data_IF_898083025039
#
_entry.id   IF_898083025039
#
_cell.length_a   1.000
_cell.length_b   1.000
_cell.length_c   1.000
_cell.angle_alpha   90.00
_cell.angle_beta   90.00
_cell.angle_gamma   90.00
#
_symmetry.space_group_name_H-M   'P 1'
#
loop_
_entity.id
_entity.type
_entity.pdbx_description
1 polymer ?
#
# COMPACT_ATOMS: atom_id res chain seq x y z
N UNK A 1 28.76 -2.48 -12.94
CA UNK A 1 29.12 -0.94 -12.78
C UNK A 1 27.97 0.22 -13.46
N UNK A 2 27.70 0.02 -14.31
CA UNK A 2 26.81 0.69 -15.21
C UNK A 2 25.56 1.03 -14.33
N UNK A 3 24.62 0.73 -13.81
CA UNK A 3 22.92 0.50 -12.95
C UNK A 3 23.42 1.16 -11.96
N UNK A 4 24.31 1.55 -11.07
CA UNK A 4 24.73 2.19 -9.88
C UNK A 4 24.83 3.34 -10.23
N UNK A 5 25.57 3.82 -11.26
CA UNK A 5 25.95 5.23 -11.80
C UNK A 5 24.53 5.92 -12.01
N UNK A 6 23.90 5.19 -13.14
CA UNK A 6 22.47 5.68 -13.51
C UNK A 6 21.30 5.65 -12.55
N UNK A 7 21.44 4.64 -11.47
CA UNK A 7 19.87 4.64 -10.29
C UNK A 7 20.50 6.10 -9.78
N UNK A 8 21.76 6.90 -9.44
CA UNK A 8 22.55 7.18 -8.03
C UNK A 8 21.91 8.71 -9.39
N UNK A 9 22.01 8.69 -9.98
CA UNK A 9 21.85 10.30 -10.97
C UNK A 9 20.26 10.46 -10.83
N UNK A 10 19.55 9.26 -10.90
CA UNK A 10 18.16 9.77 -10.94
C UNK A 10 17.81 9.90 -9.53
N UNK A 11 17.98 9.34 -8.48
CA UNK A 11 17.91 9.71 -7.19
C UNK A 11 18.82 11.05 -6.66
N UNK A 12 19.56 11.61 -7.70
CA UNK A 12 20.10 13.47 -7.30
C UNK A 12 19.15 14.06 -7.79
N UNK A 13 18.56 14.31 -8.70
CA UNK A 13 17.55 14.67 -8.98
C UNK A 13 16.24 14.63 -8.25
N UNK A 14 16.27 14.16 -7.21
CA UNK A 14 14.88 14.08 -6.09
C UNK A 14 15.38 15.56 -5.66
N UNK A 15 14.26 16.59 -5.18
CA UNK A 15 14.84 18.05 -4.19
C UNK A 15 14.83 17.53 -2.88
N UNK A 16 16.01 18.29 -2.34
CA UNK A 16 17.20 17.83 -1.18
C UNK A 16 15.78 18.48 -0.39
N UNK A 17 15.19 19.61 -0.34
CA UNK A 17 14.56 20.49 1.49
C UNK A 17 13.53 19.97 1.88
N UNK A 18 13.66 19.31 3.02
CA UNK A 18 13.28 20.06 3.45
C UNK A 18 11.66 19.87 4.42
N UNK A 19 10.70 19.91 3.80
CA UNK A 19 9.38 20.47 4.13
C UNK A 19 8.51 19.83 4.35
N UNK A 20 8.14 19.31 5.85
CA UNK A 20 7.90 18.07 6.82
C UNK A 20 5.61 18.67 6.16
N UNK A 21 5.50 18.92 5.37
CA UNK A 21 4.23 18.63 4.94
C UNK A 21 3.55 18.62 3.36
N UNK A 22 3.36 17.30 3.20
CA UNK A 22 3.05 16.52 2.38
C UNK A 22 3.78 15.53 1.20
N UNK A 23 5.32 14.70 2.44
CA UNK A 23 5.72 13.63 2.10
C UNK A 23 5.01 12.77 1.60
N UNK A 24 3.96 12.14 1.73
CA UNK A 24 2.98 11.46 1.20
C UNK A 24 2.91 11.06 -0.19
N UNK A 25 2.36 12.21 -0.92
CA UNK A 25 2.53 13.08 -2.44
C UNK A 25 3.48 12.94 -3.02
N UNK A 26 4.45 13.68 -2.70
CA UNK A 26 5.77 13.30 -3.41
C UNK A 26 6.62 12.04 -3.03
N UNK A 27 6.48 11.38 -2.14
CA UNK A 27 7.22 9.76 -2.85
C UNK A 27 5.99 8.98 -3.49
N UNK A 28 4.89 9.31 -3.82
CA UNK A 28 4.48 8.41 -4.74
C UNK A 28 4.68 8.39 -5.61
N UNK A 29 4.94 9.65 -6.13
CA UNK A 29 5.81 9.93 -7.10
C UNK A 29 6.54 9.85 -7.18
N UNK A 30 7.78 10.01 -6.76
CA UNK A 30 9.02 9.14 -6.75
C UNK A 30 8.79 7.64 -6.62
N UNK A 31 8.13 6.84 -6.11
CA UNK A 31 7.74 5.46 -6.33
C UNK A 31 7.42 4.93 -7.01
N UNK A 32 6.05 5.69 -8.21
CA UNK A 32 5.38 5.27 -9.28
C UNK A 32 7.02 5.96 -10.33
N UNK A 33 8.05 6.45 -10.16
CA UNK A 33 8.66 7.15 -11.18
C UNK A 33 10.04 6.48 -11.03
N UNK A 34 10.18 5.42 -9.83
CA UNK A 34 11.51 4.32 -9.68
C UNK A 34 10.82 3.08 -10.40
N UNK A 35 9.45 2.74 -10.38
CA UNK A 35 9.06 1.48 -10.93
C UNK A 35 8.95 1.47 -12.06
N UNK A 36 8.79 2.63 -12.90
CA UNK A 36 8.60 3.11 -14.69
C UNK A 36 10.31 2.98 -15.01
N UNK A 37 11.10 3.26 -14.31
CA UNK A 37 12.51 2.98 -14.63
C UNK A 37 13.44 2.19 -14.37
N UNK A 38 12.73 1.74 -13.27
CA UNK A 38 12.67 -0.10 -13.29
C UNK A 38 12.80 -1.04 -14.44
N UNK A 39 11.43 -0.46 -14.71
CA UNK A 39 10.55 -1.52 -16.11
C UNK A 39 11.17 -1.00 -17.39
N UNK A 40 11.31 0.29 -17.33
CA UNK A 40 12.47 0.64 -18.22
C UNK A 40 13.64 0.19 -19.25
N UNK A 41 14.80 0.27 -17.56
CA UNK A 41 16.11 -0.38 -17.64
C UNK A 41 16.40 -2.05 -17.59
N UNK A 42 15.07 -2.76 -16.84
CA UNK A 42 15.73 -3.83 -16.35
C UNK A 42 13.72 -4.78 -16.33
N UNK A 43 13.12 -5.03 -18.15
CA UNK A 43 11.82 -5.23 -17.99
C UNK A 43 11.74 -6.37 -17.90
N UNK A 44 12.58 -7.45 -17.09
CA UNK A 44 12.84 -9.03 -17.28
C UNK A 44 12.84 -9.34 -15.65
N UNK A 45 11.64 -10.19 -15.37
CA UNK A 45 10.56 -10.56 -15.82
C UNK A 45 9.53 -9.52 -15.75
N UNK A 46 8.78 -8.82 -16.60
CA UNK A 46 7.95 -7.56 -17.01
C UNK A 46 6.80 -7.67 -15.87
N UNK A 47 6.87 -6.64 -15.12
CA UNK A 47 5.75 -6.03 -14.44
C UNK A 47 4.57 -5.14 -14.74
N UNK A 48 4.98 -4.31 -15.88
CA UNK A 48 4.40 -2.92 -16.18
C UNK A 48 4.76 -1.91 -15.56
N UNK A 49 4.56 -0.72 -16.59
CA UNK A 49 4.78 0.67 -15.64
C UNK A 49 3.78 0.70 -14.35
N UNK A 50 3.67 1.93 -13.42
CA UNK A 50 2.46 2.09 -12.61
C UNK A 50 1.63 2.84 -13.19
N UNK A 51 1.23 3.40 -14.57
CA UNK A 51 0.29 3.97 -15.32
C UNK A 51 -0.54 2.95 -15.72
N UNK A 52 -0.07 1.39 -16.14
CA UNK A 52 -0.78 -0.10 -16.93
C UNK A 52 -1.88 -0.22 -16.36
N UNK A 53 -2.60 -0.36 -15.34
CA UNK A 53 -3.22 -1.00 -14.38
C UNK A 53 -4.84 0.22 -13.47
N UNK A 54 -5.58 -0.05 -13.46
CA UNK A 54 -6.90 0.22 -12.93
C UNK A 54 -6.45 0.64 -11.28
N UNK A 55 -6.90 1.70 -10.90
CA UNK A 55 -7.11 2.44 -9.59
C UNK A 55 -7.32 1.52 -8.31
N UNK A 56 -7.57 0.55 -8.21
CA UNK A 56 -8.03 -0.71 -7.04
C UNK A 56 -6.97 0.07 -5.87
N UNK A 57 -8.21 0.30 -4.95
CA UNK A 57 -7.72 0.62 -3.66
C UNK A 57 -6.92 2.33 -3.74
N UNK A 58 -7.49 3.10 -4.74
CA UNK A 58 -7.41 3.97 -4.65
C UNK A 58 -8.03 5.46 -3.64
N UNK A 59 -7.56 5.65 -2.54
CA UNK A 59 -7.93 6.70 -1.42
C UNK A 59 -8.26 5.75 -0.52
N UNK A 60 -7.50 4.57 -0.03
CA UNK A 60 -7.25 3.26 1.19
C UNK A 60 -7.03 4.36 2.01
N UNK A 61 -5.86 4.82 1.65
CA UNK A 61 -4.39 5.16 2.33
C UNK A 61 -4.82 6.82 3.10
N UNK A 62 -5.35 7.36 2.12
CA UNK A 62 -5.98 8.68 2.95
C UNK A 62 -6.80 8.13 4.11
N UNK A 63 -7.89 7.60 3.17
CA UNK A 63 -9.27 6.91 4.21
C UNK A 63 -8.37 6.03 5.73
N UNK A 64 -7.78 5.61 6.27
CA UNK A 64 -6.91 4.97 7.20
C UNK A 64 -6.52 6.12 7.72
N UNK A 65 -6.05 6.79 7.31
CA UNK A 65 -5.05 7.96 8.18
C UNK A 65 -5.59 8.59 8.55
N UNK A 66 -7.27 9.03 8.16
CA UNK A 66 -8.22 10.23 8.75
C UNK A 66 -9.15 9.18 9.42
N UNK A 67 -9.04 8.02 9.58
CA UNK A 67 -9.60 7.24 10.89
C UNK A 67 -8.97 7.19 11.82
N UNK A 68 -7.40 7.00 11.11
CA UNK A 68 -6.77 7.46 12.72
C UNK A 68 -6.88 8.54 13.93
N UNK A 69 -7.03 9.36 13.06
CA UNK A 69 -6.74 10.69 13.24
C UNK A 69 -8.04 11.61 14.02
N UNK A 70 -8.99 10.85 14.08
CA UNK A 70 -10.76 10.45 14.78
C UNK A 70 -10.51 9.73 16.57
N UNK A 71 -10.76 11.10 17.21
CA UNK A 71 -10.56 11.16 18.32
C UNK A 71 -12.23 11.08 18.98
N UNK A 72 -13.31 11.76 18.56
CA UNK A 72 -14.36 11.90 18.66
C UNK A 72 -15.26 10.62 18.58
N UNK A 73 -15.95 10.38 19.03
CA UNK A 73 -17.06 8.64 18.81
C UNK A 73 -18.18 9.11 17.33
N UNK A 74 -18.39 10.05 17.16
CA UNK A 74 -19.29 10.21 16.06
C UNK A 74 -18.30 10.46 15.09
N UNK A 75 -17.13 11.00 14.63
CA UNK A 75 -16.17 11.42 13.87
C UNK A 75 -15.43 9.70 13.28
N UNK A 76 -15.24 8.75 14.52
CA UNK A 76 -14.16 7.56 14.11
C UNK A 76 -15.59 6.79 13.54
N UNK A 77 -16.79 7.04 13.94
CA UNK A 77 -17.98 6.13 13.13
C UNK A 77 -17.85 6.13 11.64
N UNK A 78 -18.03 7.48 11.36
CA UNK A 78 -17.96 8.31 10.20
C UNK A 78 -16.75 7.53 9.12
N UNK A 79 -15.39 8.10 9.98
CA UNK A 79 -14.20 7.62 9.15
C UNK A 79 -13.97 6.05 8.75
N UNK A 80 -14.58 5.47 10.42
CA UNK A 80 -14.60 4.22 10.13
C UNK A 80 -15.23 3.59 8.82
N UNK A 81 -16.60 4.11 8.57
CA UNK A 81 -17.38 3.65 7.92
C UNK A 81 -17.02 3.35 6.55
N UNK A 82 -16.19 5.14 6.05
CA UNK A 82 -15.86 5.63 5.01
C UNK A 82 -13.92 4.45 4.36
N UNK A 83 -13.79 4.20 5.59
CA UNK A 83 -12.22 3.22 5.27
C UNK A 83 -13.09 1.61 4.93
N UNK A 84 -14.25 1.73 5.49
CA UNK A 84 -15.04 -0.05 5.15
C UNK A 84 -15.73 -0.04 3.76
N UNK A 85 -15.69 1.20 3.59
CA UNK A 85 -16.09 1.35 2.10
C UNK A 85 -14.96 1.00 0.99
N UNK A 86 -13.85 1.76 1.33
CA UNK A 86 -12.58 1.24 0.53
C UNK A 86 -12.10 0.13 0.95
N UNK A 87 -12.34 -0.41 1.70
CA UNK A 87 -12.16 -1.60 1.93
C UNK A 87 -13.36 -2.47 1.25
N UNK A 88 -14.34 -2.62 0.91
CA UNK A 88 -15.36 -3.01 0.32
C UNK A 88 -14.99 -3.22 -1.21
N UNK A 89 -14.56 -1.94 -1.42
CA UNK A 89 -14.59 -1.72 -3.05
C UNK A 89 -13.32 -3.17 -3.47
N UNK A 90 -12.50 -3.11 -2.66
CA UNK A 90 -11.05 -3.49 -3.06
C UNK A 90 -11.58 -5.89 -3.03
N UNK A 91 -12.05 -5.57 -2.01
CA UNK A 91 -12.47 -6.98 -1.60
C UNK A 91 -13.68 -7.53 -2.67
N UNK A 92 -14.18 -6.75 -3.02
CA UNK A 92 -15.19 -7.01 -4.09
C UNK A 92 -14.33 -6.82 -5.39
N UNK A 93 -13.35 -5.96 -5.48
CA UNK A 93 -12.77 -5.97 -6.56
C UNK A 93 -12.05 -7.92 -7.22
N UNK A 94 -11.28 -8.14 -5.82
CA UNK A 94 -10.23 -9.59 -6.25
C UNK A 94 -11.71 -10.90 -5.58
N UNK A 95 -12.71 -10.76 -5.17
CA UNK A 95 -13.84 -11.84 -5.09
C UNK A 95 -14.34 -12.18 -6.80
N UNK A 96 -14.29 -11.08 -7.85
CA UNK A 96 -14.59 -11.05 -9.17
C UNK A 96 -13.60 -11.67 -9.95
N UNK A 97 -12.39 -11.61 -9.34
CA UNK A 97 -11.29 -12.72 -10.07
C UNK A 97 -10.25 -11.82 -9.98
N UNK A 98 -10.24 -10.42 -10.40
CA UNK A 98 -8.99 -9.73 -10.50
C UNK A 98 -8.44 -9.46 -11.54
N UNK A 99 -9.06 -8.40 -12.49
CA UNK A 99 -8.93 -8.16 -13.67
C UNK A 99 -9.88 -9.35 -14.86
N UNK A 100 -9.10 -9.07 -16.11
CA UNK A 100 -9.89 -9.82 -17.07
C UNK A 100 -9.41 -11.54 -17.11
N UNK A 101 -8.54 -12.18 -16.62
CA UNK A 101 -8.10 -13.11 -15.91
C UNK A 101 -8.41 -13.90 -14.77
N UNK A 102 -9.69 -14.13 -14.84
CA UNK A 102 -10.09 -15.09 -13.45
C UNK A 102 -9.27 -15.69 -12.80
N UNK A 103 -7.78 -16.22 -12.66
CA UNK A 103 -7.10 -16.72 -11.74
C UNK A 103 -6.16 -16.07 -11.04
N UNK A 104 -6.91 -15.89 -9.68
CA UNK A 104 -6.75 -15.51 -8.23
C UNK A 104 -4.74 -15.89 -8.55
N UNK A 105 -4.36 -15.47 -7.19
CA UNK A 105 -4.63 -14.55 -6.63
C UNK A 105 -3.98 -13.29 -6.43
N UNK A 106 -3.90 -12.63 -7.78
CA UNK A 106 -3.45 -10.97 -7.68
C UNK A 106 -4.14 -9.84 -8.17
N UNK A 107 -4.36 -8.55 -8.26
CA UNK A 107 -4.77 -8.15 -9.49
C UNK A 107 -4.78 -8.07 -10.47
N UNK A 108 -3.83 -7.90 -10.91
CA UNK A 108 -3.25 -8.75 -12.39
C UNK A 108 -3.70 -10.55 -12.36
N UNK A 109 -4.30 -10.99 -11.72
CA UNK A 109 -4.44 -12.25 -12.05
C UNK A 109 -3.81 -13.30 -11.14
N UNK A 110 -3.17 -14.05 -12.23
CA UNK A 110 -1.82 -14.79 -11.72
C UNK A 110 -0.62 -14.33 -11.55
N UNK A 111 -0.61 -13.21 -12.06
CA UNK A 111 0.85 -12.10 -12.07
C UNK A 111 0.72 -11.35 -11.16
N UNK A 112 2.17 -11.02 -10.46
CA UNK A 112 2.21 -9.73 -9.67
C UNK A 112 2.40 -8.48 -10.55
N UNK A 113 1.59 -7.52 -10.39
CA UNK A 113 1.89 -6.29 -10.76
C UNK A 113 2.45 -5.12 -10.52
N UNK A 114 2.65 -3.64 -10.63
CA UNK A 114 3.14 -2.29 -10.22
C UNK A 114 1.66 -2.09 -9.30
N UNK A 115 0.58 -2.28 -9.20
CA UNK A 115 -0.63 -2.18 -8.21
C UNK A 115 -0.76 -3.15 -7.26
N UNK A 116 0.01 -4.36 -6.86
CA UNK A 116 0.16 -5.55 -6.60
C UNK A 116 1.16 -5.04 -5.11
N UNK A 117 2.09 -4.14 -6.20
CA UNK A 117 3.37 -3.97 -4.91
C UNK A 117 3.11 -3.11 -4.44
N UNK A 118 2.43 -1.93 -4.87
CA UNK A 118 2.00 -0.67 -4.34
C UNK A 118 0.56 -0.45 -3.32
N UNK A 119 -0.40 -1.81 -3.82
CA UNK A 119 -1.28 -1.69 -2.88
C UNK A 119 -0.79 -2.62 -1.22
N UNK A 120 -0.27 -3.83 -1.71
CA UNK A 120 0.20 -5.01 -0.66
C UNK A 120 0.42 -4.52 0.72
N UNK A 121 1.75 -3.25 0.98
CA UNK A 121 2.24 -3.06 1.90
C UNK A 121 1.21 -1.87 2.36
N UNK A 122 0.76 -1.17 1.71
CA UNK A 122 -0.98 -0.22 2.73
C UNK A 122 -1.67 -1.27 3.19
N UNK A 123 -2.42 -2.51 2.81
CA UNK A 123 -3.22 -3.09 3.06
C UNK A 123 -2.26 -3.87 4.29
N UNK A 124 -1.16 -4.19 4.52
CA UNK A 124 -0.72 -4.81 5.84
C UNK A 124 -0.47 -3.95 7.00
N UNK A 125 -0.21 -2.32 6.27
CA UNK A 125 -0.15 -1.43 7.61
C UNK A 125 -1.57 -1.47 8.20
N UNK A 126 -2.93 -1.28 7.33
CA UNK A 126 -3.95 -1.05 7.47
C UNK A 126 -4.96 -2.16 8.81
N UNK A 127 -4.11 -3.46 8.25
CA UNK A 127 -4.32 -4.63 8.78
C UNK A 127 -3.80 -4.42 10.37
N UNK A 128 -2.35 -4.44 10.35
CA UNK A 128 -1.78 -4.42 11.78
C UNK A 128 -2.17 -2.98 12.40
N UNK A 129 -2.33 -2.33 12.34
CA UNK A 129 -2.99 -0.79 12.90
C UNK A 129 -4.13 -1.04 13.49
N UNK A 130 -5.28 -1.25 12.16
CA UNK A 130 -6.14 -0.87 13.13
C UNK A 130 -6.59 -2.49 14.03
N UNK A 131 -6.01 -3.62 13.58
CA UNK A 131 -5.64 -4.51 15.04
C UNK A 131 -5.66 -4.34 16.32
N UNK A 132 -3.99 -3.53 16.38
CA UNK A 132 -3.88 -2.94 17.54
C UNK A 132 -4.04 -2.31 18.31
N UNK A 133 -4.83 -1.12 17.96
CA UNK A 133 -5.64 0.25 17.72
C UNK A 133 -6.93 0.45 17.92
N UNK A 134 -7.37 -0.35 17.04
CA UNK A 134 -8.78 -0.29 17.17
C UNK A 134 -9.35 -1.61 17.34
N UNK A 135 -9.18 -2.61 17.51
CA UNK A 135 -9.57 -4.12 18.05
C UNK A 135 -10.39 -4.51 16.53
N UNK A 136 -9.75 -4.13 15.66
CA UNK A 136 -10.62 -4.46 14.04
C UNK A 136 -9.51 -4.96 13.20
N UNK A 137 -10.24 -6.49 13.39
CA UNK A 137 -9.46 -7.42 12.49
C UNK A 137 -9.79 -7.39 10.48
N UNK A 138 -9.29 -6.70 9.96
CA UNK A 138 -9.39 -6.12 8.23
C UNK A 138 -9.45 -7.98 7.73
N UNK A 139 -8.50 -8.49 7.74
CA UNK A 139 -7.98 -10.18 6.99
C UNK A 139 -9.65 -10.74 7.38
N UNK A 140 -10.21 -10.55 8.96
CA UNK A 140 -11.26 -11.23 9.07
C UNK A 140 -12.63 -10.73 8.20
N UNK A 141 -12.57 -9.21 8.47
CA UNK A 141 -13.75 -8.94 7.98
C UNK A 141 -14.09 -8.69 6.63
N UNK A 142 -12.89 -8.95 5.84
CA UNK A 142 -12.43 -7.87 4.41
C UNK A 142 -11.88 -10.15 3.65
N UNK A 143 -12.56 -11.34 3.42
CA UNK A 143 -11.88 -12.66 3.51
C UNK A 143 -11.11 -12.79 1.98
N UNK A 144 -11.31 -11.94 0.90
CA UNK A 144 -10.69 -11.83 -0.34
C UNK A 144 -9.69 -10.96 -0.33
N UNK A 145 -9.15 -9.94 0.43
CA UNK A 145 -8.10 -8.83 0.94
C UNK A 145 -7.53 -10.04 2.15
N UNK A 146 -7.83 -10.70 2.76
CA UNK A 146 -6.91 -11.78 3.28
C UNK A 146 -6.33 -12.83 2.42
N UNK A 147 -7.11 -13.20 1.76
CA UNK A 147 -6.37 -14.58 0.87
C UNK A 147 -5.65 -13.56 -0.36
N UNK A 148 -5.40 -12.30 -0.97
CA UNK A 148 -4.56 -11.23 -1.09
C UNK A 148 -3.61 -11.41 -0.41
N UNK A 149 -3.56 -10.90 0.54
CA UNK A 149 -2.57 -10.23 1.77
C UNK A 149 -1.53 -12.01 1.73
N UNK A 150 -2.50 -12.90 1.87
CA UNK A 150 -1.47 -14.18 2.05
C UNK A 150 -0.87 -14.72 0.70
N UNK A 151 -1.28 -14.45 -0.32
CA UNK A 151 -0.50 -14.62 -1.41
C UNK A 151 0.65 -13.80 -1.40
N UNK A 152 0.48 -12.62 -1.33
CA UNK A 152 1.92 -11.40 -1.37
C UNK A 152 2.43 -11.79 -0.81
N UNK A 153 2.50 -12.29 1.04
CA UNK A 153 3.31 -12.10 2.24
C UNK A 153 3.73 -13.71 1.76
N UNK A 154 3.59 -14.59 1.57
CA UNK A 154 4.18 -15.93 0.90
C UNK A 154 5.64 -15.60 -0.35
N UNK A 155 5.37 -14.59 -1.14
CA UNK A 155 6.31 -14.19 -2.23
C UNK A 155 7.92 -13.63 -1.34
N UNK A 156 9.20 -14.65 -2.28
CA UNK A 156 9.96 -14.06 -1.89
C UNK A 156 10.61 -12.86 -1.35
N UNK A 157 10.27 -11.82 -2.56
CA UNK A 157 10.24 -10.67 -2.25
C UNK A 157 9.76 -9.95 -1.60
N UNK A 158 8.34 -10.44 -0.86
CA UNK A 158 7.68 -9.72 0.44
C UNK A 158 8.71 -10.29 1.50
N UNK A 159 9.20 -11.64 1.98
CA UNK A 159 9.92 -12.40 3.02
C UNK A 159 11.44 -11.16 3.09
N UNK A 160 12.11 -10.77 2.17
CA UNK A 160 12.60 -10.28 2.30
C UNK A 160 12.63 -9.11 2.06
N UNK A 161 11.85 -8.34 2.09
CA UNK A 161 11.43 -6.54 1.94
C UNK A 161 10.80 -6.04 3.19
N UNK A 162 10.15 -7.41 4.27
CA UNK A 162 9.32 -7.13 5.34
C UNK A 162 10.08 -6.34 6.01
N UNK A 163 9.60 -4.98 6.96
CA UNK A 163 10.00 -4.72 7.84
C UNK A 163 9.22 -5.68 9.18
N UNK A 164 9.82 -5.43 10.34
CA UNK A 164 9.35 -6.09 11.75
C UNK A 164 8.01 -5.54 12.23
N UNK A 165 7.07 -6.05 12.17
CA UNK A 165 5.38 -5.69 12.37
C UNK A 165 5.17 -4.91 13.67
N UNK A 166 6.56 -4.65 14.71
CA UNK A 166 6.53 -4.42 15.83
C UNK A 166 6.93 -2.98 15.61
N UNK A 167 7.59 -2.63 14.89
CA UNK A 167 8.23 -1.38 14.08
C UNK A 167 7.60 -0.27 13.66
N UNK A 168 6.45 -1.00 12.60
CA UNK A 168 5.16 -0.71 12.32
C UNK A 168 3.94 -0.19 13.58
N UNK A 169 4.14 -0.71 14.21
CA UNK A 169 3.20 -0.54 14.95
C UNK A 169 3.59 0.37 16.12
N UNK A 170 5.05 0.38 16.57
CA UNK A 170 5.37 1.58 17.48
C UNK A 170 5.24 2.81 16.71
N UNK A 171 6.24 2.88 15.63
CA UNK A 171 6.23 4.03 14.54
C UNK A 171 4.65 4.50 14.39
N UNK A 172 3.43 4.20 13.80
CA UNK A 172 1.99 4.09 14.11
C UNK A 172 1.64 4.97 15.12
N UNK A 173 2.05 4.42 16.65
CA UNK A 173 1.77 4.85 17.61
C UNK A 173 2.13 5.98 18.10
N UNK A 174 3.15 6.49 17.68
CA UNK A 174 3.75 7.50 17.99
C UNK A 174 4.03 8.69 17.07
N UNK A 175 2.90 8.72 15.99
CA UNK A 175 2.51 9.01 14.77
C UNK A 175 1.04 9.64 15.38
N UNK A 176 0.27 8.83 15.80
CA UNK A 176 -1.05 8.91 16.49
C UNK A 176 -1.29 9.73 17.71
N UNK A 177 0.50 9.72 18.70
CA UNK A 177 0.01 10.33 19.41
C UNK A 177 0.42 11.70 19.09
N UNK A 178 1.29 12.34 18.12
CA UNK A 178 1.25 13.32 17.18
C UNK A 178 0.20 14.13 16.76
N UNK A 179 -0.76 13.42 16.45
CA UNK A 179 -2.05 13.69 16.23
C UNK A 179 -3.22 14.86 17.35
N UNK A 180 -2.86 14.47 18.55
CA UNK A 180 -2.94 14.32 19.45
C UNK A 180 -2.89 16.26 19.98
N UNK A 181 -2.07 16.68 19.33
CA UNK A 181 -0.72 17.67 19.75
C UNK A 181 -1.65 18.92 19.78
#
# INVERSE_FOLDING_TARGET
>A
MAGKERFEVAVKGLPKDGAKSSFEGKLGDYSAAIVDYIEDEIPEPPLGKSGDSKNVGEGLFPAFVSYLQSFDKAEEKEKRSYLRTKLQEIDTFLQAGGGADSHKPYIHGKSVGPNDLELAPKIHHVQLVTKQFKDWDVYTAFPAIGEYAGAMQNRQSWKNTKYEDGLVIQEWGDKVKSFKG
#
